data_IF_871321777637
#
_entry.id   IF_871321777637
#
_cell.length_a   1.000
_cell.length_b   1.000
_cell.length_c   1.000
_cell.angle_alpha   90.00
_cell.angle_beta   90.00
_cell.angle_gamma   90.00
#
_symmetry.space_group_name_H-M   'P 1'
#
loop_
_entity.id
_entity.type
_entity.pdbx_description
1 polymer ?
#
# COMPACT_ATOMS: atom_id res chain seq x y z
N UNK A 1 -15.38 -8.39 8.90
CA UNK A 1 -15.75 -7.19 8.51
C UNK A 1 -15.85 -6.38 9.78
N UNK A 2 -16.94 -6.59 10.16
CA UNK A 2 -17.71 -5.65 11.16
C UNK A 2 -16.79 -5.59 12.31
N UNK A 3 -15.85 -7.00 12.47
CA UNK A 3 -15.08 -7.46 14.05
C UNK A 3 -13.63 -6.67 13.51
N UNK A 4 -13.32 -6.17 12.93
CA UNK A 4 -12.08 -5.47 12.29
C UNK A 4 -12.42 -3.92 12.45
N UNK A 5 -13.19 -3.38 12.08
CA UNK A 5 -13.92 -1.80 12.08
C UNK A 5 -12.83 -1.19 13.41
N UNK A 6 -13.14 -1.68 14.69
CA UNK A 6 -12.53 -1.01 15.63
C UNK A 6 -11.37 -1.56 15.66
N UNK A 7 -10.63 -1.76 14.61
CA UNK A 7 -8.89 -1.84 15.02
C UNK A 7 -8.26 -0.35 14.71
N UNK A 8 -7.15 -0.38 15.19
CA UNK A 8 -6.61 1.22 15.31
C UNK A 8 -6.02 1.15 14.00
N UNK A 9 -5.28 0.27 13.32
CA UNK A 9 -4.72 -0.04 12.16
C UNK A 9 -4.93 -1.22 11.44
N UNK A 10 -4.68 -1.08 9.52
CA UNK A 10 -5.39 -1.99 9.31
C UNK A 10 -4.17 -3.66 9.02
N UNK A 11 -3.07 -3.64 9.97
CA UNK A 11 -2.54 -4.48 10.54
C UNK A 11 -3.35 -5.46 11.14
N UNK A 12 -3.43 -4.39 12.49
CA UNK A 12 -4.63 -4.99 13.65
C UNK A 12 -5.96 -5.68 12.83
N UNK A 13 -6.66 -4.68 12.31
CA UNK A 13 -7.89 -5.23 11.56
C UNK A 13 -7.64 -6.53 10.12
N UNK A 14 -6.58 -6.81 9.89
CA UNK A 14 -6.15 -7.60 8.97
C UNK A 14 -6.01 -8.94 9.77
N UNK A 15 -5.30 -8.84 11.21
CA UNK A 15 -5.08 -10.02 11.99
C UNK A 15 -6.43 -10.25 12.64
N UNK A 16 -6.92 -9.50 12.91
CA UNK A 16 -8.55 -10.19 13.07
C UNK A 16 -9.64 -10.78 12.35
N UNK A 17 -9.26 -10.10 10.96
CA UNK A 17 -9.67 -10.90 10.06
C UNK A 17 -9.10 -12.59 9.79
N UNK A 18 -8.23 -12.77 9.64
CA UNK A 18 -7.41 -14.13 9.51
C UNK A 18 -7.76 -14.51 10.77
N UNK A 19 -7.77 -14.53 11.98
CA UNK A 19 -8.23 -15.29 13.08
C UNK A 19 -9.73 -16.03 13.20
N UNK A 20 -10.11 -14.79 12.97
CA UNK A 20 -12.30 -15.05 12.60
C UNK A 20 -11.91 -15.85 11.43
N UNK A 21 -11.49 -16.11 10.62
CA UNK A 21 -11.94 -16.67 9.18
C UNK A 21 -11.45 -18.01 9.64
N UNK A 22 -10.44 -18.44 10.37
CA UNK A 22 -10.02 -19.56 10.90
C UNK A 22 -11.30 -20.48 11.97
N UNK A 23 -12.29 -19.17 12.31
CA UNK A 23 -13.38 -20.07 13.27
C UNK A 23 -14.47 -20.31 12.40
N UNK A 24 -14.38 -19.99 10.97
CA UNK A 24 -15.57 -20.38 10.08
C UNK A 24 -15.23 -21.91 9.06
N UNK A 25 -14.15 -21.91 9.04
CA UNK A 25 -13.88 -22.88 8.29
C UNK A 25 -12.04 -23.79 8.64
N UNK A 26 -11.85 -24.98 8.54
CA UNK A 26 -10.55 -25.79 8.76
C UNK A 26 -9.93 -25.90 7.58
N UNK A 27 -10.41 -25.74 5.98
CA UNK A 27 -9.94 -26.10 4.92
C UNK A 27 -8.84 -25.35 5.02
N UNK A 28 -8.31 -24.30 4.89
CA UNK A 28 -7.60 -22.97 4.71
C UNK A 28 -7.07 -22.07 5.90
N UNK A 29 -6.04 -21.53 6.21
CA UNK A 29 -5.37 -20.75 7.22
C UNK A 29 -5.32 -19.60 6.54
N UNK A 30 -5.33 -18.46 7.22
CA UNK A 30 -5.04 -16.97 6.60
C UNK A 30 -4.10 -16.71 7.77
N UNK A 31 -3.07 -15.92 7.36
CA UNK A 31 -1.96 -15.34 8.22
C UNK A 31 -1.60 -13.75 7.76
N UNK A 32 -0.83 -13.09 8.61
CA UNK A 32 -0.25 -12.15 8.37
C UNK A 32 0.70 -11.61 8.94
N UNK A 33 2.28 -11.48 8.01
CA UNK A 33 3.36 -11.38 8.70
C UNK A 33 3.93 -10.04 7.93
N UNK A 34 5.12 -9.74 8.96
CA UNK A 34 5.84 -8.23 8.39
C UNK A 34 7.41 -8.90 8.38
N UNK A 35 7.86 -8.84 7.57
CA UNK A 35 9.20 -9.36 6.92
C UNK A 35 10.01 -8.40 6.12
N UNK A 36 11.18 -8.38 6.62
CA UNK A 36 11.91 -7.17 5.62
C UNK A 36 11.28 -5.64 4.97
N UNK A 37 10.31 -5.19 5.98
CA UNK A 37 9.68 -3.91 5.25
C UNK A 37 8.69 -4.61 4.25
N UNK A 38 8.51 -5.82 4.22
CA UNK A 38 7.32 -6.03 3.31
C UNK A 38 6.22 -7.08 4.54
N UNK A 39 4.95 -6.91 3.66
CA UNK A 39 3.64 -7.50 4.50
C UNK A 39 3.43 -8.25 3.77
N UNK A 40 3.38 -9.65 4.25
CA UNK A 40 3.10 -10.93 3.85
C UNK A 40 1.93 -11.39 3.83
N UNK A 41 0.41 -11.41 3.35
CA UNK A 41 -0.67 -12.08 3.34
C UNK A 41 -1.08 -13.41 2.88
N UNK A 42 -0.93 -14.37 3.56
CA UNK A 42 -0.98 -15.85 3.01
C UNK A 42 -2.26 -16.62 3.18
N UNK A 43 -2.20 -17.84 2.53
CA UNK A 43 -3.21 -18.28 2.65
C UNK A 43 -2.52 -19.81 2.49
N UNK A 44 -2.86 -20.97 3.13
CA UNK A 44 -2.36 -21.83 3.04
C UNK A 44 -3.16 -23.14 2.90
N UNK A 45 -3.74 -23.76 1.79
CA UNK A 45 -4.05 -24.57 1.99
C UNK A 45 -4.23 -26.02 3.14
N UNK A 46 -5.17 -26.25 3.95
CA UNK A 46 -4.90 -27.57 5.18
C UNK A 46 -5.77 -29.04 4.75
N UNK A 47 -6.39 -28.72 3.28
CA UNK A 47 -6.47 -29.52 3.11
C UNK A 47 -6.69 -29.18 1.42
N UNK A 48 -7.18 -30.37 0.77
CA UNK A 48 -7.81 -30.41 -0.89
C UNK A 48 -9.07 -29.89 -1.08
N UNK A 49 -9.15 -28.76 -1.93
CA UNK A 49 -10.01 -27.80 -2.26
C UNK A 49 -11.05 -28.45 -3.37
N UNK A 50 -10.50 -29.58 -4.04
CA UNK A 50 -10.93 -29.69 -5.12
C UNK A 50 -11.03 -29.14 -6.45
N UNK A 51 -11.96 -29.30 -7.05
CA UNK A 51 -12.58 -28.68 -8.30
C UNK A 51 -12.55 -27.52 -8.11
N UNK A 52 -13.04 -26.88 -7.27
CA UNK A 52 -13.04 -25.47 -6.74
C UNK A 52 -12.22 -24.82 -5.97
N UNK A 53 -10.56 -25.35 -6.32
CA UNK A 53 -9.66 -24.74 -5.67
C UNK A 53 -9.22 -23.37 -5.87
N UNK A 54 -9.17 -22.89 -7.35
CA UNK A 54 -8.95 -21.67 -8.26
C UNK A 54 -9.93 -20.76 -7.76
N UNK A 55 -11.08 -21.19 -8.20
CA UNK A 55 -12.13 -19.90 -7.28
C UNK A 55 -12.36 -19.69 -5.86
N UNK A 56 -12.16 -21.19 -5.24
CA UNK A 56 -12.17 -20.63 -3.63
C UNK A 56 -10.73 -19.51 -3.00
N UNK A 57 -9.72 -20.20 -3.73
CA UNK A 57 -8.75 -19.29 -3.28
C UNK A 57 -8.62 -17.90 -3.76
N UNK A 58 -8.89 -17.28 -5.13
CA UNK A 58 -8.96 -16.39 -5.51
C UNK A 58 -10.29 -15.77 -5.19
N UNK A 59 -11.11 -16.03 -4.72
CA UNK A 59 -12.27 -14.91 -3.93
C UNK A 59 -11.65 -14.87 -2.41
N UNK A 60 -11.05 -15.53 -1.66
CA UNK A 60 -10.85 -15.03 -0.59
C UNK A 60 -9.96 -14.43 -0.72
N UNK A 61 -8.52 -14.32 -1.29
CA UNK A 61 -7.42 -13.08 -1.42
C UNK A 61 -7.84 -11.94 -2.31
N UNK A 62 -9.07 -11.87 -3.19
CA UNK A 62 -9.78 -10.87 -3.57
C UNK A 62 -10.55 -9.97 -3.06
N UNK A 63 -11.07 -10.81 -1.93
CA UNK A 63 -12.34 -10.29 -1.23
C UNK A 63 -11.52 -9.43 0.08
N UNK A 64 -10.29 -10.12 0.50
CA UNK A 64 -9.21 -9.82 1.45
C UNK A 64 -8.52 -8.73 0.96
N UNK A 65 -8.25 -8.63 0.08
CA UNK A 65 -7.35 -6.90 -0.90
C UNK A 65 -8.54 -6.18 -1.32
N UNK A 66 -9.79 -6.51 -1.68
CA UNK A 66 -10.19 -5.16 -1.66
C UNK A 66 -11.49 -4.65 -0.31
N UNK A 67 -11.54 -5.34 0.86
CA UNK A 67 -11.80 -5.13 2.05
C UNK A 67 -10.50 -4.19 2.79
N UNK A 68 -9.35 -4.97 2.36
CA UNK A 68 -8.20 -4.24 3.27
C UNK A 68 -7.73 -2.46 2.51
N UNK A 69 -8.09 -2.42 1.11
CA UNK A 69 -8.47 -1.32 0.29
C UNK A 69 -9.75 -0.63 0.84
N UNK A 70 -10.85 -0.85 1.38
CA UNK A 70 -11.96 -0.14 1.32
C UNK A 70 -11.72 0.35 2.98
N UNK A 71 -10.76 -0.62 3.85
CA UNK A 71 -10.94 0.01 5.28
C UNK A 71 -10.39 1.22 5.50
N UNK A 72 -8.79 1.40 4.69
CA UNK A 72 -7.70 2.22 4.65
C UNK A 72 -8.33 3.49 3.38
N UNK A 73 -9.74 3.30 2.63
CA UNK A 73 -10.28 3.71 2.13
C UNK A 73 -8.49 4.02 0.85
N UNK A 74 -8.19 3.44 0.63
CA UNK A 74 -6.47 3.28 -0.16
C UNK A 74 -6.96 2.44 -1.31
N UNK A 75 -6.37 2.56 -2.66
CA UNK A 75 -5.14 1.64 -3.20
C UNK A 75 -4.34 0.98 -2.49
N UNK A 76 -3.95 -0.21 -2.34
CA UNK A 76 -2.93 -1.11 -1.86
C UNK A 76 -2.18 -1.23 -3.01
N UNK A 77 -0.84 -1.34 -3.42
CA UNK A 77 -0.17 -1.34 -4.68
C UNK A 77 0.81 -2.65 -3.90
N UNK A 78 0.25 -3.93 -4.93
CA UNK A 78 0.96 -5.36 -4.66
C UNK A 78 2.37 -5.52 -5.38
N UNK A 79 3.55 -5.93 -4.27
CA UNK A 79 4.84 -6.17 -5.19
C UNK A 79 4.95 -7.36 -5.67
N UNK A 80 4.07 -8.22 -5.08
CA UNK A 80 4.05 -9.89 -5.88
C UNK A 80 2.67 -10.05 -5.18
N UNK A 81 1.81 -11.09 -6.13
CA UNK A 81 1.25 -12.16 -6.20
C UNK A 81 1.41 -13.28 -6.76
N UNK A 82 1.61 -14.39 -6.04
CA UNK A 82 2.17 -16.32 -5.77
C UNK A 82 0.33 -16.44 -5.95
N UNK A 83 -0.15 -17.69 -6.72
CA UNK A 83 -0.68 -18.30 -6.99
C UNK A 83 -0.09 -19.92 -6.53
N UNK A 84 -0.48 -20.58 -5.31
CA UNK A 84 -0.14 -22.32 -5.33
C UNK A 84 -0.61 -23.25 -6.64
N UNK A 85 -1.54 -22.53 -7.55
CA UNK A 85 -1.95 -23.76 -8.35
C UNK A 85 -1.32 -23.17 -9.85
N UNK A 86 -1.44 -24.30 -10.62
CA UNK A 86 -0.93 -23.77 -12.51
C UNK A 86 -1.74 -22.80 -12.93
N UNK A 87 -0.96 -22.19 -14.06
CA UNK A 87 -1.46 -20.66 -14.45
C UNK A 87 -2.65 -21.25 -15.28
N UNK A 88 -3.89 -21.21 -14.95
CA UNK A 88 -5.39 -21.52 -15.89
C UNK A 88 -5.07 -20.72 -17.16
N UNK A 89 -6.08 -21.04 -18.17
CA UNK A 89 -6.12 -20.57 -19.59
C UNK A 89 -6.70 -19.16 -19.83
N UNK A 90 -7.15 -18.63 -18.88
CA UNK A 90 -7.33 -17.03 -18.26
C UNK A 90 -6.10 -16.49 -17.54
N UNK A 91 -5.30 -16.69 -17.40
CA UNK A 91 -4.43 -15.94 -16.69
C UNK A 91 -4.61 -14.66 -16.84
N UNK A 92 -4.62 -14.27 -17.90
CA UNK A 92 -4.63 -12.60 -18.22
C UNK A 92 -5.13 -11.83 -17.51
N UNK A 93 -6.57 -12.67 -17.21
CA UNK A 93 -7.24 -11.80 -16.38
C UNK A 93 -7.01 -11.35 -14.58
N UNK A 94 -5.98 -12.13 -13.81
CA UNK A 94 -5.09 -11.77 -12.78
C UNK A 94 -4.77 -10.33 -12.33
N UNK A 95 -3.96 -10.00 -13.30
CA UNK A 95 -3.31 -8.68 -12.93
C UNK A 95 -4.46 -7.23 -13.42
N UNK A 96 -5.53 -7.41 -13.95
CA UNK A 96 -6.69 -6.56 -13.57
C UNK A 96 -7.22 -6.98 -12.58
N UNK A 97 -7.33 -8.04 -11.66
CA UNK A 97 -8.09 -8.06 -10.15
C UNK A 97 -7.11 -7.72 -9.05
N UNK A 98 -5.75 -7.79 -9.33
CA UNK A 98 -4.83 -7.94 -8.68
C UNK A 98 -3.72 -6.76 -9.21
N UNK A 99 -3.73 -5.47 -8.51
CA UNK A 99 -2.37 -4.42 -9.19
C UNK A 99 -1.16 -4.65 -8.53
N UNK A 100 -0.36 -5.90 -9.48
CA UNK A 100 0.58 -6.36 -9.03
C UNK A 100 1.37 -6.80 -10.26
N UNK A 101 2.49 -7.76 -10.06
CA UNK A 101 2.79 -8.90 -10.76
C UNK A 101 2.00 -10.05 -10.20
N UNK A 102 1.42 -10.99 -11.15
CA UNK A 102 0.83 -12.29 -10.79
C UNK A 102 1.92 -13.26 -11.09
N UNK A 103 2.11 -14.57 -10.45
CA UNK A 103 2.85 -15.35 -10.54
C UNK A 103 1.99 -16.75 -10.32
N UNK A 104 2.14 -18.56 -10.57
CA UNK A 104 1.38 -19.53 -10.68
C UNK A 104 2.68 -20.27 -10.45
N UNK A 105 1.58 -21.13 -10.22
CA UNK A 105 2.69 -22.62 -9.26
C UNK A 105 3.56 -22.21 -7.65
N UNK A 106 3.81 -23.35 -7.37
CA UNK A 106 4.54 -23.51 -5.80
C UNK A 106 5.38 -22.56 -5.86
N UNK A 107 6.10 -21.85 -5.01
CA UNK A 107 7.25 -21.07 -4.79
C UNK A 107 8.57 -21.96 -4.36
N UNK A 108 8.33 -22.92 -3.85
CA UNK A 108 9.19 -23.92 -3.07
C UNK A 108 9.66 -24.96 -3.72
N UNK A 109 9.26 -24.75 -5.14
CA UNK A 109 10.16 -25.82 -5.83
C UNK A 109 12.00 -26.10 -6.25
N UNK A 110 11.83 -24.85 -5.41
CA UNK A 110 13.38 -24.40 -5.57
C UNK A 110 15.20 -24.56 -4.75
N UNK A 111 14.37 -25.27 -3.77
CA UNK A 111 15.20 -25.88 -2.92
C UNK A 111 15.38 -26.91 -1.67
N UNK A 112 14.97 -28.47 -2.34
CA UNK A 112 14.94 -29.49 -2.05
C UNK A 112 15.11 -30.58 -2.79
N UNK A 113 16.37 -30.57 -3.77
CA UNK A 113 17.36 -31.48 -4.16
C UNK A 113 17.75 -32.37 -3.51
N UNK A 114 17.62 -32.81 -2.35
CA UNK A 114 18.57 -34.08 -1.48
C UNK A 114 17.19 -35.23 -1.22
N UNK A 115 17.69 -35.94 -2.57
CA UNK A 115 16.72 -37.67 -2.66
C UNK A 115 17.54 -38.38 -1.89
N UNK A 116 16.43 -37.98 -0.07
CA UNK A 116 16.58 -39.38 1.00
C UNK A 116 15.62 -38.98 2.42
N UNK A 117 14.15 -38.63 1.75
CA UNK A 117 13.31 -38.87 2.92
C UNK A 117 11.82 -39.28 2.04
N UNK A 118 12.01 -40.33 1.68
CA UNK A 118 10.31 -40.85 1.41
C UNK A 118 9.56 -40.87 2.38
N UNK A 119 8.47 -39.61 3.44
CA UNK A 119 7.91 -39.43 3.74
C UNK A 119 7.07 -38.24 2.83
N UNK A 120 6.27 -38.66 1.98
CA UNK A 120 5.60 -37.43 1.08
C UNK A 120 4.71 -36.59 2.31
N UNK A 121 5.59 -35.90 2.79
CA UNK A 121 4.57 -33.98 2.89
C UNK A 121 4.45 -33.59 1.97
N UNK A 122 3.27 -33.60 0.99
CA UNK A 122 3.57 -32.61 0.42
C UNK A 122 3.94 -31.07 0.38
N UNK A 123 4.59 -30.48 -0.20
CA UNK A 123 4.90 -29.54 0.11
C UNK A 123 3.68 -28.24 0.30
N UNK A 124 3.95 -27.18 1.20
CA UNK A 124 2.68 -26.73 1.92
C UNK A 124 1.76 -25.86 0.59
N UNK A 125 0.73 -26.31 -0.47
CA UNK A 125 -0.22 -25.05 -1.04
C UNK A 125 -0.22 -23.86 -0.69
N UNK A 126 0.70 -22.78 -0.64
CA UNK A 126 0.42 -21.43 0.19
C UNK A 126 0.80 -20.43 -1.51
N UNK A 127 -0.89 -20.00 -1.23
CA UNK A 127 -1.08 -18.60 -2.19
C UNK A 127 -0.69 -16.91 -1.42
N UNK A 128 0.00 -16.19 -1.76
CA UNK A 128 0.08 -15.28 -1.08
C UNK A 128 0.09 -13.82 -1.82
N UNK A 129 0.34 -12.42 -1.01
CA UNK A 129 -0.39 -11.71 -1.90
C UNK A 129 0.74 -10.39 -0.90
N UNK A 130 1.77 -9.97 -1.32
CA UNK A 130 2.73 -8.98 -1.13
C UNK A 130 3.06 -7.60 -0.78
N UNK A 131 2.76 -6.42 0.05
CA UNK A 131 2.65 -5.26 -0.05
C UNK A 131 3.70 -4.77 0.65
N UNK A 132 3.93 -3.60 0.76
CA UNK A 132 4.87 -2.13 1.28
C UNK A 132 4.24 -2.57 3.17
N UNK A 133 4.86 -3.23 4.01
CA UNK A 133 4.69 -2.58 5.55
C UNK A 133 3.82 -2.03 5.78
N UNK A 134 4.37 -0.85 5.26
CA UNK A 134 3.58 0.69 5.61
C UNK A 134 2.18 0.73 5.18
N UNK A 135 1.62 0.09 4.79
CA UNK A 135 0.34 -0.17 4.81
C UNK A 135 -0.27 -0.79 5.69
N UNK A 136 0.33 -1.61 6.50
CA UNK A 136 -0.45 -2.23 8.01
C UNK A 136 -0.55 -1.13 9.03
N UNK A 137 0.29 0.26 8.75
CA UNK A 137 0.44 1.12 9.79
C UNK A 137 -0.84 2.31 10.09
N UNK A 138 -1.37 2.09 8.44
CA UNK A 138 -2.49 3.28 8.16
C UNK A 138 -3.61 2.90 9.00
N UNK A 139 -4.35 4.04 9.70
CA UNK A 139 -5.48 4.13 10.33
C UNK A 139 -6.77 3.88 9.42
N UNK A 140 -7.56 2.79 10.39
CA UNK A 140 -8.80 2.75 9.54
C UNK A 140 -9.44 4.20 9.03
N UNK A 141 -10.21 3.84 7.73
CA UNK A 141 -11.15 5.18 7.53
C UNK A 141 -12.47 4.64 7.51
N UNK A 142 -12.99 3.81 7.95
CA UNK A 142 -14.32 3.23 7.92
C UNK A 142 -14.80 2.90 8.87
N UNK A 143 -16.16 3.15 9.73
CA UNK A 143 -17.20 3.43 10.10
C UNK A 143 -18.26 2.28 10.11
N UNK A 144 -19.41 2.13 11.16
CA UNK A 144 -20.33 0.87 10.81
C UNK A 144 -21.26 1.55 9.78
N UNK A 145 -21.11 3.06 9.50
CA UNK A 145 -22.53 3.66 8.68
C UNK A 145 -21.79 3.09 7.57
N UNK A 146 -20.50 3.33 7.62
CA UNK A 146 -20.23 3.22 5.99
C UNK A 146 -19.90 1.41 5.74
N UNK A 147 -19.88 0.72 6.29
CA UNK A 147 -20.45 -0.79 6.67
C UNK A 147 -21.89 -0.82 6.16
N UNK A 148 -22.61 -0.75 6.75
CA UNK A 148 -24.12 -0.41 6.06
C UNK A 148 -23.86 -0.48 4.24
N UNK A 149 -23.87 0.78 4.51
CA UNK A 149 -23.81 1.11 3.05
C UNK A 149 -23.00 -0.07 1.81
N UNK A 150 -21.94 -0.02 2.77
CA UNK A 150 -21.20 -1.22 1.61
C UNK A 150 -22.23 -2.68 1.47
N UNK A 151 -22.23 -3.05 2.42
CA UNK A 151 -23.09 -4.41 2.80
C UNK A 151 -24.73 -4.42 1.75
N UNK A 152 -25.00 -3.33 1.50
CA UNK A 152 -25.88 -2.95 0.51
C UNK A 152 -25.88 -3.12 -1.19
N UNK A 153 -24.47 -2.77 -1.47
CA UNK A 153 -24.07 -2.83 -2.52
C UNK A 153 -23.00 -3.51 -3.14
N UNK A 154 -22.50 -4.63 -1.94
CA UNK A 154 -21.62 -5.80 -1.63
C UNK A 154 -20.55 -6.28 -2.83
N UNK A 155 -21.21 -6.29 -4.13
CA UNK A 155 -21.05 -7.16 -5.05
C UNK A 155 -19.76 -5.68 -5.73
N UNK A 156 -20.11 -4.81 -5.46
CA UNK A 156 -19.04 -3.88 -6.03
C UNK A 156 -17.56 -3.65 -5.47
N UNK A 157 -17.54 -4.29 -3.73
CA UNK A 157 -16.01 -4.24 -3.72
C UNK A 157 -15.62 -5.91 -3.91
N UNK A 158 -15.48 -6.67 -4.80
CA UNK A 158 -14.69 -7.20 -5.08
C UNK A 158 -14.47 -7.09 -6.48
N UNK A 159 -15.08 -5.89 -7.23
CA UNK A 159 -14.93 -5.50 -9.12
C UNK A 159 -14.05 -3.88 -8.55
N UNK A 160 -14.49 -2.97 -7.25
CA UNK A 160 -13.92 -1.60 -7.15
C UNK A 160 -12.40 -1.46 -7.63
N UNK A 161 -11.84 -1.39 -8.38
CA UNK A 161 -10.27 -0.76 -8.09
C UNK A 161 -10.35 0.24 -7.81
N UNK A 162 -9.97 0.58 -6.22
CA UNK A 162 -8.99 2.14 -5.66
C UNK A 162 -8.57 2.78 -6.27
N UNK A 163 -8.27 4.10 -6.86
CA UNK A 163 -7.58 4.47 -8.16
C UNK A 163 -6.19 5.74 -6.89
N UNK A 164 -6.88 5.90 -5.57
CA UNK A 164 -5.88 6.67 -4.86
C UNK A 164 -5.33 5.90 -3.90
N UNK A 165 -4.05 6.30 -4.31
CA UNK A 165 -2.79 5.71 -3.59
C UNK A 165 -2.29 6.55 -1.84
N UNK A 166 -3.27 6.35 -0.57
CA UNK A 166 -3.08 7.49 0.06
C UNK A 166 -1.27 7.28 0.61
N UNK A 167 -0.88 5.74 0.83
CA UNK A 167 0.99 5.60 0.95
C UNK A 167 1.53 6.60 0.37
N UNK A 168 1.16 6.65 -1.13
CA UNK A 168 1.96 7.15 -2.53
C UNK A 168 2.23 8.77 -1.17
N UNK A 169 1.16 9.54 -1.69
CA UNK A 169 1.73 10.99 -1.31
C UNK A 169 2.01 11.17 0.18
N UNK A 170 1.77 9.97 1.34
CA UNK A 170 2.54 10.25 2.36
C UNK A 170 4.32 9.40 2.33
N UNK A 171 4.77 8.64 1.15
CA UNK A 171 5.82 8.55 1.07
C UNK A 171 6.85 9.75 0.41
N UNK A 172 5.72 10.40 -0.56
CA UNK A 172 6.22 11.54 -1.24
C UNK A 172 6.71 12.65 -0.47
N UNK A 173 5.92 13.16 0.25
CA UNK A 173 5.71 14.35 1.50
C UNK A 173 7.15 13.76 2.10
N UNK A 174 7.27 12.38 3.01
CA UNK A 174 8.20 12.09 3.49
C UNK A 174 9.68 12.20 2.91
N UNK A 175 9.85 11.68 1.67
CA UNK A 175 10.95 11.86 0.93
C UNK A 175 11.29 12.98 0.84
N UNK A 176 10.18 14.05 0.21
CA UNK A 176 10.52 16.03 -0.14
C UNK A 176 11.26 16.45 0.88
N UNK A 177 10.90 15.93 2.34
CA UNK A 177 11.06 16.96 3.56
C UNK A 177 12.56 15.84 4.18
N UNK A 178 12.70 14.96 4.15
CA UNK A 178 14.14 14.19 4.33
C UNK A 178 15.28 14.59 3.41
N UNK A 179 14.57 14.64 1.98
CA UNK A 179 15.71 15.07 0.99
C UNK A 179 15.74 16.13 -0.04
N UNK A 180 15.67 17.61 0.68
CA UNK A 180 15.22 18.06 0.61
C UNK A 180 15.91 19.56 -0.95
N UNK A 181 17.30 19.06 -0.82
CA UNK A 181 17.86 19.03 -1.39
C UNK A 181 18.39 18.17 -2.53
N UNK A 182 17.89 16.70 -2.89
CA UNK A 182 18.23 16.06 -3.47
C UNK A 182 17.12 15.92 -4.26
N UNK A 183 15.87 16.25 -4.07
CA UNK A 183 14.66 15.76 -4.83
C UNK A 183 13.90 17.09 -5.51
N UNK A 184 14.89 17.43 -6.29
CA UNK A 184 14.23 19.12 -7.10
C UNK A 184 13.64 18.01 -8.30
N UNK A 185 13.68 17.19 -8.51
CA UNK A 185 12.81 16.45 -10.03
C UNK A 185 11.87 15.01 -9.62
N UNK A 186 11.07 15.11 -10.52
CA UNK A 186 10.45 13.58 -11.02
C UNK A 186 11.73 12.98 -10.89
N UNK A 187 12.52 12.64 -12.01
CA UNK A 187 13.47 12.06 -12.28
C UNK A 187 14.44 11.09 -10.38
N UNK A 188 14.79 12.46 -9.68
CA UNK A 188 15.15 12.08 -8.27
C UNK A 188 14.68 11.42 -7.62
N UNK A 189 13.34 11.46 -7.42
CA UNK A 189 12.31 11.49 -6.13
C UNK A 189 12.10 9.79 -7.03
N UNK A 190 11.54 9.38 -7.93
CA UNK A 190 11.18 8.00 -8.70
C UNK A 190 11.72 6.95 -8.07
N UNK A 191 13.21 6.95 -8.36
CA UNK A 191 13.98 5.68 -7.79
C UNK A 191 13.63 5.64 -6.30
N UNK A 192 14.14 6.98 -5.39
CA UNK A 192 13.95 6.77 -3.79
C UNK A 192 12.15 5.97 -3.58
N UNK A 193 11.09 5.98 -4.80
CA UNK A 193 9.64 5.41 -4.42
C UNK A 193 9.98 3.96 -5.16
N UNK A 194 10.85 3.57 -5.38
CA UNK A 194 10.66 2.34 -7.06
C UNK A 194 10.06 2.69 -8.09
N UNK A 195 9.77 3.78 -8.59
CA UNK A 195 8.80 4.15 -9.22
C UNK A 195 9.17 4.11 -10.55
N UNK A 196 8.88 4.68 -11.63
CA UNK A 196 9.19 5.23 -13.05
C UNK A 196 8.81 6.52 -13.01
N UNK A 197 9.23 7.80 -13.31
CA UNK A 197 9.15 9.04 -13.37
C UNK A 197 7.68 9.24 -13.92
N UNK A 198 7.25 8.71 -14.97
CA UNK A 198 6.01 8.18 -15.72
C UNK A 198 4.88 8.10 -14.98
N UNK A 199 4.90 6.91 -14.06
CA UNK A 199 4.50 6.19 -12.91
C UNK A 199 3.92 7.07 -12.01
N UNK A 200 5.33 7.58 -11.22
CA UNK A 200 4.85 8.68 -10.25
C UNK A 200 4.00 10.14 -10.51
N UNK A 201 4.08 10.32 -11.82
CA UNK A 201 3.76 11.87 -12.25
C UNK A 201 1.97 11.22 -12.67
N UNK A 202 1.78 9.97 -12.84
CA UNK A 202 0.59 9.30 -13.54
C UNK A 202 -0.93 9.08 -11.99
N UNK A 203 0.49 8.29 -11.26
CA UNK A 203 -0.18 8.25 -9.62
C UNK A 203 -0.41 9.39 -8.88
N UNK A 204 0.00 10.33 -8.84
CA UNK A 204 -0.26 11.68 -8.51
C UNK A 204 -1.16 12.68 -8.94
N UNK A 205 -1.78 12.10 -10.22
CA UNK A 205 -2.39 13.10 -11.06
C UNK A 205 -3.71 12.09 -10.77
N UNK A 206 -3.62 11.10 -10.34
CA UNK A 206 -4.99 10.22 -9.62
C UNK A 206 -5.14 10.19 -9.01
N UNK A 207 -4.11 10.85 -7.68
CA UNK A 207 -4.37 11.44 -6.71
C UNK A 207 -4.99 13.13 -6.80
N UNK A 208 -5.25 13.54 -8.00
CA UNK A 208 -5.58 14.76 -7.68
C UNK A 208 -4.75 15.52 -7.40
N UNK A 209 -3.42 15.70 -7.18
CA UNK A 209 -2.28 16.32 -7.23
C UNK A 209 -1.65 16.29 -8.17
N UNK A 210 0.03 17.08 -7.52
CA UNK A 210 0.79 16.99 -8.71
C UNK A 210 2.11 17.27 -7.66
N UNK A 211 3.71 16.46 -8.21
CA UNK A 211 4.81 17.04 -7.19
C UNK A 211 4.89 17.97 -7.02
N UNK A 212 4.79 19.77 -7.89
CA UNK A 212 5.02 20.47 -7.55
C UNK A 212 4.24 21.28 -6.36
N UNK A 213 2.91 20.69 -6.20
CA UNK A 213 1.37 21.10 -5.20
C UNK A 213 2.37 20.34 -3.44
N UNK A 214 3.10 19.37 -3.93
CA UNK A 214 3.31 18.45 -2.89
C UNK A 214 5.00 18.82 -2.31
N UNK A 215 5.51 19.48 -3.33
CA UNK A 215 6.68 20.35 -2.97
C UNK A 215 6.26 21.81 -2.18
N UNK A 216 5.13 22.36 -2.68
CA UNK A 216 4.79 23.66 -2.09
C UNK A 216 4.38 23.71 -0.89
N UNK A 217 3.72 22.82 -0.74
CA UNK A 217 3.17 21.99 0.85
C UNK A 217 4.10 22.08 1.77
N UNK A 218 5.07 20.94 1.22
CA UNK A 218 6.09 20.39 2.37
C UNK A 218 6.79 21.95 2.86
N UNK A 219 7.82 22.34 1.51
CA UNK A 219 8.03 23.72 1.72
C UNK A 219 7.57 24.62 2.76
N UNK A 220 6.33 25.01 2.60
CA UNK A 220 5.33 25.81 3.35
C UNK A 220 5.03 25.31 4.88
N UNK A 221 5.02 23.87 4.76
CA UNK A 221 4.93 23.59 6.52
C UNK A 221 6.17 23.58 6.79
N UNK A 222 7.11 23.52 6.21
CA UNK A 222 8.59 23.55 7.07
C UNK A 222 9.18 25.11 7.27
N UNK A 223 8.58 26.09 6.28
CA UNK A 223 8.85 27.51 6.65
C UNK A 223 8.00 27.94 7.78
N UNK A 224 6.90 27.57 7.91
CA UNK A 224 6.10 28.19 9.13
C UNK A 224 6.85 27.47 10.56
N UNK A 225 7.30 26.06 10.18
CA UNK A 225 7.58 25.35 11.65
C UNK A 225 9.06 26.03 12.42
N UNK A 226 9.70 26.60 10.96
CA UNK A 226 11.28 27.31 11.42
C UNK A 226 11.10 29.04 11.80
N UNK A 227 9.79 29.14 11.45
CA UNK A 227 9.77 30.91 11.80
C UNK A 227 9.23 30.88 12.97
N UNK A 228 8.17 29.66 13.34
CA UNK A 228 7.43 29.44 14.10
C UNK A 228 8.57 29.43 15.35
N UNK A 229 9.25 28.44 15.35
CA UNK A 229 10.12 27.65 16.40
C UNK A 229 11.79 28.23 16.35
N UNK A 230 11.89 28.94 15.95
CA UNK A 230 13.05 29.34 15.74
C UNK A 230 13.61 31.32 15.53
N UNK A 231 14.87 31.37 16.11
CA UNK A 231 14.43 33.05 15.71
C UNK A 231 16.17 33.28 14.40
N UNK A 232 15.79 31.98 13.33
CA UNK A 232 16.84 31.90 12.27
C UNK A 232 16.38 33.15 11.25
N UNK A 233 17.54 33.88 10.94
CA UNK A 233 16.93 35.07 9.73
C UNK A 233 16.68 34.33 8.31
N UNK A 234 15.77 34.99 7.61
CA UNK A 234 14.66 34.70 6.90
C UNK A 234 15.13 33.75 5.58
N UNK A 235 16.85 34.68 5.55
CA UNK A 235 17.68 33.67 4.55
C UNK A 235 17.67 32.22 4.72
N UNK A 236 18.38 32.31 6.03
CA UNK A 236 18.51 30.71 6.70
C UNK A 236 17.14 30.00 6.74
N UNK A 237 16.15 30.45 6.76
CA UNK A 237 14.89 29.82 6.98
C UNK A 237 14.09 29.31 5.23
N UNK A 238 14.84 30.44 4.39
CA UNK A 238 14.71 29.90 2.47
C UNK A 238 15.60 28.81 2.46
N UNK A 239 16.66 29.00 2.84
CA UNK A 239 17.83 28.00 2.20
C UNK A 239 17.38 26.47 3.01
N UNK A 240 16.92 26.52 4.86
CA UNK A 240 16.48 25.31 5.07
C UNK A 240 14.98 24.75 4.42
N UNK A 241 14.32 25.44 4.03
CA UNK A 241 13.09 25.35 3.58
C UNK A 241 13.07 24.92 1.70
N UNK A 242 14.51 24.63 1.47
CA UNK A 242 14.74 24.36 -0.43
C UNK A 242 14.59 25.56 -1.02
N UNK A 243 14.71 26.26 -0.76
CA UNK A 243 15.31 27.45 -1.79
C UNK A 243 16.38 28.14 -1.90
N UNK A 244 16.44 27.95 -3.38
CA UNK A 244 17.69 28.80 -3.70
C UNK A 244 18.41 30.12 -3.27
N UNK A 245 17.17 31.01 -3.01
CA UNK A 245 17.35 32.20 -2.79
C UNK A 245 16.17 33.00 -2.16
N UNK A 246 16.46 34.06 -1.28
CA UNK A 246 15.43 34.43 -0.54
C UNK A 246 14.50 35.30 -0.97
N UNK A 247 14.47 35.96 -2.16
CA UNK A 247 13.34 36.72 -2.94
C UNK A 247 12.16 35.72 -3.52
N UNK A 248 12.84 34.40 -3.68
CA UNK A 248 11.78 33.45 -4.60
C UNK A 248 11.05 32.86 -3.03
N UNK A 249 12.00 32.63 -2.11
CA UNK A 249 10.82 31.96 -0.97
C UNK A 249 10.11 33.48 -0.53
N UNK A 250 10.44 34.61 -0.35
CA UNK A 250 9.42 35.20 0.13
C UNK A 250 7.83 35.62 -0.62
N UNK A 251 8.03 35.76 -2.05
CA UNK A 251 7.37 35.23 -3.31
C UNK A 251 6.06 34.58 -2.70
N UNK A 252 7.00 33.09 -2.44
CA UNK A 252 6.41 31.90 -2.64
C UNK A 252 5.08 31.77 -1.02
N UNK A 253 6.41 32.26 -0.31
CA UNK A 253 5.24 32.23 1.23
C UNK A 253 4.72 33.25 1.20
N UNK A 254 4.38 34.59 0.48
CA UNK A 254 3.26 35.43 0.40
C UNK A 254 2.19 34.94 -0.44
N UNK A 255 2.04 34.27 -1.27
CA UNK A 255 1.22 33.53 -1.86
C UNK A 255 0.54 32.15 -1.62
N UNK A 256 0.97 31.66 -0.43
CA UNK A 256 1.02 30.59 0.38
C UNK A 256 -0.12 30.70 1.56
N UNK A 257 0.57 32.36 2.18
CA UNK A 257 -0.42 32.74 3.35
C UNK A 257 -0.46 34.31 3.50
N UNK A 258 -0.72 34.87 2.38
CA UNK A 258 -1.06 36.22 2.59
C UNK A 258 0.29 37.35 3.02
N UNK A 259 0.98 37.02 3.29
CA UNK A 259 1.77 37.64 4.60
C UNK A 259 3.26 37.16 4.11
N UNK A 260 4.03 38.46 4.30
CA UNK A 260 5.42 38.02 4.15
C UNK A 260 6.14 37.61 4.75
N UNK A 261 7.62 36.43 5.47
CA UNK A 261 7.69 36.00 6.38
C UNK A 261 8.34 37.33 7.24
N UNK A 262 8.36 37.46 8.41
CA UNK A 262 8.87 38.44 9.35
C UNK A 262 9.57 38.05 10.33
#
# INVERSE_FOLDING_TARGET
VRASLTSPTLGVALKRWCRHHGLVTDDIALSVEEKEGQAHIRLRELKDLGPQREFGVLSILRNLYGVACWLIDSRITLTQVQFAFEAPAHQAVYPLMFQGPVQFGSAERTSLNTAQDRTLTEAPRISELVMNASYLALPLRRDEAALQRMLETALTLTVLQYRKDRLLLTQVKQALAMHPQDTHSAEDLAPLLNLSTRSLHRQLKEEGTSLQALKDEVRRERAIELLQRTRKPVKQVAESAGFQNEKSFIRAFKQWTGQTPA
#
